data_IF_805850803709
#
_entry.id   IF_805850803709
#
_cell.length_a   1.000
_cell.length_b   1.000
_cell.length_c   1.000
_cell.angle_alpha   90.00
_cell.angle_beta   90.00
_cell.angle_gamma   90.00
#
_symmetry.space_group_name_H-M   'P 1'
#
loop_
_entity.id
_entity.type
_entity.pdbx_description
1 polymer ?
#
# COMPACT_ATOMS: atom_id res chain seq x y z
N UNK A 1 1.65 -4.88 -25.43
CA UNK A 1 0.41 -3.95 -25.11
C UNK A 1 1.00 -4.08 -23.37
N UNK A 2 1.31 -2.54 -22.79
CA UNK A 2 1.45 -2.39 -21.17
C UNK A 2 -0.22 -2.29 -20.78
N UNK A 3 -0.26 -3.09 -19.94
CA UNK A 3 -1.68 -3.18 -19.07
C UNK A 3 -1.64 -2.34 -17.86
N UNK A 4 -0.45 -2.23 -17.10
CA UNK A 4 0.25 -1.53 -16.15
C UNK A 4 0.43 -0.22 -16.22
N UNK A 5 0.29 0.58 -15.11
CA UNK A 5 0.69 2.23 -15.42
C UNK A 5 2.06 2.28 -14.46
N UNK A 6 2.78 3.51 -15.27
CA UNK A 6 4.00 3.62 -14.38
C UNK A 6 3.92 3.83 -12.66
N UNK A 7 2.75 4.09 -12.15
CA UNK A 7 2.51 4.14 -11.05
C UNK A 7 2.84 2.41 -10.40
N UNK A 8 1.37 1.77 -10.98
CA UNK A 8 1.20 0.49 -10.66
C UNK A 8 2.77 -0.14 -10.61
N UNK A 9 3.56 0.20 -11.42
CA UNK A 9 4.85 -0.38 -11.64
C UNK A 9 5.49 -0.35 -10.53
N UNK A 10 5.77 1.17 -10.50
CA UNK A 10 6.59 1.59 -9.17
C UNK A 10 6.24 0.88 -7.89
N UNK A 11 5.19 0.55 -7.78
CA UNK A 11 4.13 0.14 -6.42
C UNK A 11 4.73 -0.85 -6.75
N UNK A 12 4.99 -2.05 -7.22
CA UNK A 12 5.58 -3.75 -7.73
C UNK A 12 6.54 -3.40 -7.45
N UNK A 13 7.62 -2.36 -7.61
CA UNK A 13 9.19 -2.44 -7.58
C UNK A 13 9.43 -2.10 -6.28
N UNK A 14 8.91 -1.39 -5.68
CA UNK A 14 8.89 -0.97 -4.14
C UNK A 14 8.67 -2.24 -3.13
N UNK A 15 7.49 -3.33 -3.55
CA UNK A 15 6.86 -4.07 -3.03
C UNK A 15 8.00 -5.52 -2.72
N UNK A 16 8.47 -5.69 -4.82
CA UNK A 16 9.39 -6.57 -4.83
C UNK A 16 10.99 -6.44 -3.57
N UNK A 17 11.64 -4.89 -3.83
CA UNK A 17 12.77 -4.73 -3.21
C UNK A 17 12.66 -4.70 -1.65
N UNK A 18 11.48 -4.73 -1.39
CA UNK A 18 11.78 -4.88 0.60
C UNK A 18 11.14 -5.79 0.87
N UNK A 19 10.93 -7.21 -0.30
CA UNK A 19 10.22 -7.96 0.51
C UNK A 19 9.10 -8.15 1.02
N UNK A 20 8.27 -7.29 0.46
CA UNK A 20 6.60 -6.94 1.09
C UNK A 20 5.84 -7.76 -0.35
N UNK A 21 6.42 -8.11 -0.60
CA UNK A 21 5.19 -9.81 -1.68
C UNK A 21 6.31 -10.92 -1.73
N UNK A 22 5.75 -11.61 -1.22
CA UNK A 22 6.21 -13.41 -1.29
C UNK A 22 5.11 -14.28 -1.79
N UNK A 23 5.93 -15.08 -2.73
CA UNK A 23 5.35 -15.43 -3.67
C UNK A 23 5.91 -17.26 -3.47
N UNK A 24 5.09 -18.39 -4.01
CA UNK A 24 5.75 -19.46 -4.22
C UNK A 24 4.56 -20.30 -4.77
N UNK A 25 5.11 -21.05 -5.66
CA UNK A 25 4.66 -21.78 -6.78
C UNK A 25 4.49 -23.65 -6.09
N UNK A 26 4.96 -23.43 -4.71
CA UNK A 26 4.92 -25.27 -4.38
C UNK A 26 4.06 -25.01 -3.07
N UNK A 27 2.96 -25.80 -3.23
CA UNK A 27 1.33 -25.89 -2.61
C UNK A 27 1.48 -26.03 -1.51
N UNK A 28 2.29 -26.91 -1.11
CA UNK A 28 2.89 -27.22 0.38
C UNK A 28 3.27 -26.61 1.24
N UNK A 29 4.07 -25.20 0.90
CA UNK A 29 4.40 -24.25 1.29
C UNK A 29 3.37 -23.30 1.01
N UNK A 30 2.35 -23.08 0.53
CA UNK A 30 1.34 -21.83 0.29
C UNK A 30 1.09 -21.42 1.92
N UNK A 31 0.86 -19.87 1.55
CA UNK A 31 0.68 -18.89 3.27
C UNK A 31 -0.57 -19.16 3.42
N UNK A 32 -0.97 -19.16 4.82
CA UNK A 32 -2.07 -19.02 5.31
C UNK A 32 -2.76 -17.86 5.50
N UNK A 33 -3.74 -17.66 5.40
CA UNK A 33 -4.46 -16.20 5.48
C UNK A 33 -5.31 -16.30 6.54
N UNK A 34 -5.67 -15.21 7.09
CA UNK A 34 -6.64 -14.62 8.20
C UNK A 34 -7.90 -15.41 7.73
N UNK A 35 -8.72 -15.50 6.58
CA UNK A 35 -9.62 -16.20 6.14
C UNK A 35 -9.93 -17.40 6.07
N UNK A 36 -8.64 -17.67 6.78
CA UNK A 36 -8.59 -19.81 7.10
C UNK A 36 -8.53 -20.82 5.64
N UNK A 37 -7.93 -19.60 4.68
CA UNK A 37 -7.40 -19.90 3.21
C UNK A 37 -6.15 -20.30 3.25
N UNK A 38 -5.33 -20.75 2.26
CA UNK A 38 -4.22 -20.90 1.71
C UNK A 38 -3.85 -20.49 0.47
N UNK A 39 -2.60 -19.60 -0.04
CA UNK A 39 -2.52 -19.00 -0.73
C UNK A 39 -0.78 -18.89 -1.23
N UNK A 40 -0.88 -18.61 -2.66
CA UNK A 40 0.88 -18.82 -2.82
C UNK A 40 1.12 -17.90 -3.14
N UNK A 41 0.65 -16.35 -2.46
CA UNK A 41 1.48 -15.28 -2.48
C UNK A 41 0.95 -14.36 -1.29
N UNK A 42 1.71 -13.87 -0.97
CA UNK A 42 1.18 -13.11 0.36
C UNK A 42 1.44 -11.49 0.08
N UNK A 43 0.99 -10.52 0.74
CA UNK A 43 1.55 -9.39 0.44
C UNK A 43 1.85 -8.39 2.55
N UNK A 44 2.95 -7.73 2.81
CA UNK A 44 2.72 -7.38 3.75
C UNK A 44 3.49 -6.14 3.79
N UNK A 45 2.69 -5.17 3.55
CA UNK A 45 3.07 -3.83 3.49
C UNK A 45 3.80 -3.33 4.06
N UNK A 46 3.94 -3.45 5.52
CA UNK A 46 4.63 -2.96 6.57
C UNK A 46 6.27 -3.15 6.20
N UNK A 47 6.62 -3.80 5.58
CA UNK A 47 8.10 -4.29 5.01
C UNK A 47 8.39 -2.59 4.32
N UNK A 48 7.57 -2.43 3.68
CA UNK A 48 8.32 -1.08 3.11
C UNK A 48 8.80 -0.24 3.90
N UNK A 49 8.20 0.00 5.29
CA UNK A 49 8.02 0.91 6.41
C UNK A 49 10.04 0.82 6.36
N UNK A 50 10.96 -0.60 6.55
CA UNK A 50 11.98 -0.48 6.60
C UNK A 50 12.92 0.33 5.78
N UNK A 51 12.48 0.88 4.44
CA UNK A 51 13.29 1.62 3.43
C UNK A 51 12.41 2.58 3.38
N UNK A 52 12.91 4.19 4.57
CA UNK A 52 12.70 5.36 4.40
C UNK A 52 11.80 5.94 3.37
N UNK A 53 13.16 5.47 2.42
CA UNK A 53 12.56 6.56 0.60
C UNK A 53 10.80 5.80 0.37
N UNK A 54 11.71 4.20 0.00
CA UNK A 54 10.15 3.69 -0.30
C UNK A 54 9.13 4.06 0.37
N UNK A 55 9.10 4.29 1.47
CA UNK A 55 8.02 4.83 2.74
C UNK A 55 7.45 5.74 2.24
N UNK A 56 8.62 6.74 2.32
CA UNK A 56 8.34 8.69 1.57
C UNK A 56 7.98 8.32 0.48
N UNK A 57 8.18 7.73 -0.63
CA UNK A 57 7.64 7.39 -1.56
C UNK A 57 6.06 7.43 -1.81
N UNK A 58 5.57 5.73 -1.00
CA UNK A 58 4.34 5.61 -0.82
C UNK A 58 3.42 6.42 -0.27
N UNK A 59 4.01 6.92 0.65
CA UNK A 59 2.94 8.37 1.72
C UNK A 59 3.03 9.71 0.33
N UNK A 60 3.65 9.80 -0.07
CA UNK A 60 3.41 11.31 -1.06
C UNK A 60 2.51 10.81 -2.48
N UNK A 61 2.96 9.44 -2.93
CA UNK A 61 1.62 9.05 -3.68
C UNK A 61 0.41 8.95 -3.69
N UNK A 62 0.44 8.49 -2.36
CA UNK A 62 -1.17 8.22 -1.94
C UNK A 62 -1.85 9.56 -1.50
N UNK A 63 -0.45 10.42 -0.71
CA UNK A 63 -1.59 11.61 -0.65
C UNK A 63 -1.52 12.82 -1.98
N UNK A 64 -1.15 12.27 -3.23
CA UNK A 64 -1.12 13.18 -4.76
C UNK A 64 -2.69 12.33 -5.01
N UNK A 65 -2.99 11.06 -5.16
CA UNK A 65 -4.26 10.35 -5.17
C UNK A 65 -5.15 10.82 -4.66
N UNK A 66 -5.29 11.19 -3.43
CA UNK A 66 -6.12 11.46 -2.52
C UNK A 66 -6.41 13.20 -3.11
N UNK A 67 -5.90 13.82 -3.39
CA UNK A 67 -5.71 14.91 -4.13
C UNK A 67 -6.74 15.29 -5.48
N UNK A 68 -5.82 14.43 -5.90
CA UNK A 68 -6.48 14.14 -7.55
C UNK A 68 -8.44 13.37 -7.37
N UNK A 69 -9.01 12.68 -6.62
CA UNK A 69 -9.55 11.94 -6.50
C UNK A 69 -10.78 12.59 -5.47
N UNK A 70 -10.37 13.70 -4.56
CA UNK A 70 -10.96 14.64 -3.75
C UNK A 70 -11.16 16.05 -4.74
N UNK A 71 -10.38 16.49 -5.10
CA UNK A 71 -10.02 17.97 -5.32
C UNK A 71 -11.74 18.18 -6.52
N UNK A 72 -12.45 17.61 -7.07
CA UNK A 72 -13.62 18.02 -7.78
C UNK A 72 -14.80 17.04 -6.97
N UNK A 73 -14.58 17.12 -5.84
CA UNK A 73 -15.82 16.90 -4.60
C UNK A 73 -15.70 17.81 -3.71
N UNK A 74 -16.34 18.76 -3.48
CA UNK A 74 -16.56 19.83 -2.98
C UNK A 74 -17.24 19.47 -1.78
N UNK A 75 -16.39 18.33 -0.79
CA UNK A 75 -16.71 17.89 0.39
C UNK A 75 -15.48 18.12 1.64
N UNK A 76 -15.97 18.12 2.41
CA UNK A 76 -15.12 17.58 3.50
C UNK A 76 -14.46 16.41 3.97
N UNK A 77 -13.45 15.65 4.07
CA UNK A 77 -13.39 14.38 4.02
C UNK A 77 -12.33 14.01 5.43
N UNK A 78 -12.40 12.72 5.84
CA UNK A 78 -11.50 12.29 7.20
C UNK A 78 -10.79 11.19 6.36
N UNK A 79 -9.37 11.14 6.78
CA UNK A 79 -8.64 10.17 6.41
C UNK A 79 -8.88 8.72 7.97
N UNK A 80 -9.35 7.08 7.15
CA UNK A 80 -9.63 6.64 7.97
C UNK A 80 -8.69 5.08 7.27
N UNK A 81 -8.09 4.68 8.51
CA UNK A 81 -7.57 3.36 8.15
C UNK A 81 -8.30 1.90 8.27
N UNK A 82 -8.29 1.23 8.03
CA UNK A 82 -9.00 -0.21 8.40
C UNK A 82 -8.80 -0.92 9.80
N UNK A 83 -7.72 -1.25 10.05
CA UNK A 83 -7.10 -1.93 11.10
C UNK A 83 -5.61 -1.30 11.48
N UNK A 84 -5.44 -1.84 12.73
CA UNK A 84 -3.72 -0.75 13.44
C UNK A 84 -2.66 -0.96 11.85
N UNK A 85 -2.74 -1.53 11.60
CA UNK A 85 -1.61 -1.72 10.29
C UNK A 85 -1.89 -0.76 9.24
N UNK A 86 -3.17 -0.35 8.89
CA UNK A 86 -3.42 0.42 7.87
C UNK A 86 -2.74 1.90 8.65
N UNK A 87 -2.74 1.94 10.05
CA UNK A 87 -2.28 3.58 10.39
C UNK A 87 -1.09 3.63 9.78
N UNK A 88 -0.38 2.87 9.49
CA UNK A 88 1.05 3.15 9.05
C UNK A 88 1.08 4.42 8.11
N UNK A 89 0.17 4.10 7.32
CA UNK A 89 -0.10 4.53 5.96
C UNK A 89 -1.34 5.46 6.25
N UNK A 90 -2.37 5.68 7.05
CA UNK A 90 -3.48 6.18 6.66
C UNK A 90 -3.39 7.98 7.81
N UNK A 91 -2.17 7.67 8.58
CA UNK A 91 -1.84 8.29 9.91
C UNK A 91 -0.65 9.69 9.21
N UNK A 92 0.42 8.88 8.16
CA UNK A 92 1.11 9.69 7.47
C UNK A 92 0.48 10.59 6.42
N UNK A 93 -0.37 10.01 5.76
CA UNK A 93 -1.14 10.49 4.35
C UNK A 93 -2.05 11.42 4.65
N UNK A 94 -2.70 11.63 6.25
CA UNK A 94 -3.72 12.66 6.62
C UNK A 94 -2.57 14.02 7.29
N UNK A 95 -1.93 13.66 7.77
CA UNK A 95 -0.79 14.98 8.43
C UNK A 95 -0.54 15.34 7.23
N UNK A 96 0.25 15.05 5.86
CA UNK A 96 0.53 15.42 5.10
C UNK A 96 -0.45 16.39 4.27
N UNK A 97 -1.67 15.76 3.93
CA UNK A 97 -2.36 16.85 3.74
C UNK A 97 -3.14 17.70 4.58
N UNK A 98 -2.94 17.56 6.13
CA UNK A 98 -3.63 18.67 7.11
C UNK A 98 -4.65 18.53 6.94
N UNK A 99 -5.52 16.91 6.84
CA UNK A 99 -6.82 16.15 7.11
C UNK A 99 -7.14 15.30 8.65
N UNK A 100 -7.97 15.50 9.12
CA UNK A 100 -8.05 14.43 10.28
C UNK A 100 -7.79 13.07 10.37
#
# INVERSE_FOLDING_TARGET
MNLISPREKNYLEILARNKAFTFTDEEKVWLPYTSGRVGPYYVDSENVMKNGKDYLSVIEDLADFLVIKTKYQNEDYVISGGESKDWFFSSPVASRLGMP
#
